data_IF_335632240620
#
_entry.id   IF_335632240620
#
_cell.length_a   1.000
_cell.length_b   1.000
_cell.length_c   1.000
_cell.angle_alpha   90.00
_cell.angle_beta   90.00
_cell.angle_gamma   90.00
#
_symmetry.space_group_name_H-M   'P 1'
#
loop_
_entity.id
_entity.type
_entity.pdbx_description
1 polymer ?
#
# COMPACT_ATOMS: atom_id res chain seq x y z
N UNK A 1 1.77 -25.74 -17.66
CA UNK A 1 1.31 -24.40 -17.99
C UNK A 1 -0.05 -23.94 -17.38
N UNK A 2 0.17 -23.82 -15.90
CA UNK A 2 -1.06 -23.24 -15.23
C UNK A 2 -1.83 -21.60 -15.82
N UNK A 3 -2.46 -21.84 -16.36
CA UNK A 3 -3.38 -20.63 -16.78
C UNK A 3 -4.35 -20.60 -15.75
N UNK A 4 -4.10 -19.49 -14.74
CA UNK A 4 -5.13 -19.23 -14.10
C UNK A 4 -6.19 -18.55 -14.76
N UNK A 5 -7.45 -18.98 -14.48
CA UNK A 5 -8.47 -18.98 -14.90
C UNK A 5 -8.67 -17.65 -15.05
N UNK A 6 -9.05 -16.63 -16.02
CA UNK A 6 -9.25 -15.17 -15.96
C UNK A 6 -10.36 -14.48 -15.06
N UNK A 7 -11.42 -15.62 -14.34
CA UNK A 7 -12.75 -15.11 -13.74
C UNK A 7 -12.15 -15.43 -12.23
N UNK A 8 -11.07 -15.95 -12.15
CA UNK A 8 -10.50 -15.89 -10.71
C UNK A 8 -9.40 -14.65 -10.66
N UNK A 9 -8.96 -13.94 -11.68
CA UNK A 9 -8.10 -12.57 -11.77
C UNK A 9 -9.08 -11.29 -11.38
N UNK A 10 -10.38 -11.80 -12.21
CA UNK A 10 -11.06 -10.57 -11.76
C UNK A 10 -12.12 -10.44 -11.05
N UNK A 11 -12.34 -11.65 -9.94
CA UNK A 11 -12.72 -11.66 -8.86
C UNK A 11 -12.01 -11.28 -7.79
N UNK A 12 -10.26 -11.68 -7.93
CA UNK A 12 -9.56 -10.41 -6.86
C UNK A 12 -10.02 -9.50 -7.27
N UNK A 13 -9.81 -8.58 -8.31
CA UNK A 13 -9.88 -7.23 -8.32
C UNK A 13 -10.92 -6.61 -7.63
N UNK A 14 -12.08 -7.33 -8.23
CA UNK A 14 -13.41 -6.59 -7.34
C UNK A 14 -13.20 -6.84 -6.04
N UNK A 15 -12.82 -7.95 -5.16
CA UNK A 15 -12.47 -7.81 -4.01
C UNK A 15 -11.97 -7.19 -3.07
N UNK A 16 -10.87 -6.43 -3.92
CA UNK A 16 -9.59 -5.51 -3.07
C UNK A 16 -10.11 -4.00 -3.66
N UNK A 17 -11.01 -3.95 -4.49
CA UNK A 17 -11.51 -2.73 -4.51
C UNK A 17 -13.13 -2.12 -3.52
N UNK A 18 -13.88 -3.74 -3.31
CA UNK A 18 -14.88 -3.64 -2.42
C UNK A 18 -14.61 -3.89 -0.96
N UNK A 19 -13.66 -4.37 -0.41
CA UNK A 19 -13.02 -4.67 0.65
C UNK A 19 -11.74 -4.06 1.53
N UNK A 20 -11.54 -3.39 2.51
CA UNK A 20 -10.86 -2.76 2.86
C UNK A 20 -9.73 -3.96 3.62
N UNK A 21 -10.07 -4.81 4.17
CA UNK A 21 -9.43 -5.30 4.88
C UNK A 21 -9.01 -6.28 4.14
N UNK A 22 -9.08 -6.77 2.76
CA UNK A 22 -8.59 -7.53 1.94
C UNK A 22 -7.68 -6.53 1.23
N UNK A 23 -7.46 -5.64 0.81
CA UNK A 23 -6.68 -4.49 0.33
C UNK A 23 -5.98 -4.32 1.58
N UNK A 24 -6.05 -4.06 2.54
CA UNK A 24 -4.87 -3.65 3.96
C UNK A 24 -3.91 -4.97 3.38
N UNK A 25 -4.42 -6.82 4.22
CA UNK A 25 -3.67 -7.27 3.97
C UNK A 25 -2.94 -7.89 2.37
N UNK A 26 -3.10 -7.26 1.30
CA UNK A 26 -2.40 -6.99 0.00
C UNK A 26 -1.44 -6.15 0.29
N UNK A 27 -1.70 -4.70 0.76
CA UNK A 27 -0.95 -3.95 0.62
C UNK A 27 0.50 -4.36 2.23
N UNK A 28 0.01 -5.36 2.58
CA UNK A 28 1.10 -5.73 3.77
C UNK A 28 2.05 -6.32 3.37
N UNK A 29 1.42 -7.51 2.34
CA UNK A 29 2.50 -8.11 1.86
C UNK A 29 3.50 -7.74 1.26
N UNK A 30 3.61 -6.73 0.35
CA UNK A 30 5.11 -5.91 -0.52
C UNK A 30 5.49 -5.51 0.76
N UNK A 31 7.07 -5.93 0.82
CA UNK A 31 8.24 -5.78 1.32
C UNK A 31 8.71 -4.62 0.81
N UNK A 32 9.40 -4.02 1.48
CA UNK A 32 10.92 -2.32 1.09
C UNK A 32 11.57 -3.37 0.86
N UNK A 33 12.53 -2.36 -0.48
CA UNK A 33 13.76 -3.53 -0.56
C UNK A 33 14.78 -2.88 0.34
N UNK A 34 14.96 -2.02 1.45
CA UNK A 34 15.92 -2.42 2.25
C UNK A 34 15.17 -2.81 3.67
N UNK A 35 16.15 -3.84 4.12
CA UNK A 35 15.93 -3.93 5.81
C UNK A 35 15.40 -3.12 6.66
N UNK A 36 16.52 -2.50 7.06
CA UNK A 36 15.93 -1.53 7.64
C UNK A 36 14.29 -0.14 7.59
N UNK A 37 14.51 0.16 6.38
CA UNK A 37 13.31 0.47 6.14
C UNK A 37 11.99 -0.61 6.28
N UNK A 38 12.13 -1.91 5.81
CA UNK A 38 11.24 -3.10 5.93
C UNK A 38 10.84 -2.93 7.53
N UNK A 39 11.67 -3.31 8.75
CA UNK A 39 11.69 -2.80 10.22
C UNK A 39 10.32 -1.48 10.18
N UNK A 40 10.81 -0.47 9.63
CA UNK A 40 9.98 0.75 10.44
C UNK A 40 8.71 0.15 9.16
N UNK A 41 8.43 -0.46 8.25
CA UNK A 41 7.14 -0.49 7.58
C UNK A 41 6.13 -1.43 8.46
N UNK A 42 7.12 -2.52 9.15
CA UNK A 42 6.46 -3.64 9.70
C UNK A 42 5.91 -3.11 11.25
N UNK A 43 6.66 -1.81 11.84
CA UNK A 43 5.71 -1.27 12.80
C UNK A 43 4.83 -0.77 12.44
N UNK A 44 5.02 0.22 11.40
CA UNK A 44 3.82 0.98 11.05
C UNK A 44 2.30 -0.06 10.73
N UNK A 45 2.54 -1.42 10.29
CA UNK A 45 1.66 -1.97 9.95
C UNK A 45 1.05 -2.83 11.03
N UNK A 46 1.61 -2.70 12.27
CA UNK A 46 0.56 -3.33 13.49
C UNK A 46 0.18 -2.07 14.05
N UNK A 47 0.52 -0.87 13.80
CA UNK A 47 -0.24 0.80 14.61
C UNK A 47 -1.33 0.95 13.80
N UNK A 48 -1.40 0.59 11.77
CA UNK A 48 -2.98 0.48 11.65
C UNK A 48 -3.33 -0.21 11.86
N UNK A 49 -3.03 -1.86 12.33
CA UNK A 49 -4.16 -2.75 12.62
C UNK A 49 -5.02 -2.34 13.92
N UNK A 50 -4.12 -1.35 14.91
CA UNK A 50 -4.82 -1.31 15.99
C UNK A 50 -5.16 -0.19 16.27
N UNK A 51 -5.45 0.41 15.04
CA UNK A 51 -6.11 2.04 14.36
C UNK A 51 -5.45 3.06 15.14
N UNK A 52 -4.20 2.92 15.19
CA UNK A 52 -3.03 4.17 16.12
C UNK A 52 -2.29 5.03 15.04
N UNK A 53 -3.43 5.69 14.33
CA UNK A 53 -2.96 6.22 13.11
C UNK A 53 -2.48 7.37 13.29
N UNK A 54 -1.88 7.67 13.98
CA UNK A 54 -0.96 8.87 14.46
C UNK A 54 0.39 8.66 14.92
N UNK A 55 0.58 6.77 15.14
CA UNK A 55 1.64 6.50 15.74
C UNK A 55 2.20 6.08 14.42
N UNK A 56 1.55 5.07 13.45
CA UNK A 56 1.54 4.43 12.61
C UNK A 56 2.04 5.96 11.18
N UNK A 57 1.71 6.95 11.15
CA UNK A 57 2.14 8.19 10.43
C UNK A 57 3.63 8.84 10.71
N UNK A 58 3.44 8.69 11.83
CA UNK A 58 5.05 9.09 12.52
C UNK A 58 6.00 7.69 12.18
N UNK A 59 5.85 6.78 12.08
CA UNK A 59 6.64 5.78 11.64
C UNK A 59 6.98 5.95 9.83
N UNK A 60 5.67 5.76 8.96
CA UNK A 60 5.92 6.14 7.86
C UNK A 60 6.76 7.37 7.33
N UNK A 61 6.84 8.51 8.48
CA UNK A 61 7.29 9.70 7.56
C UNK A 61 8.92 9.43 8.21
N UNK A 62 9.12 8.73 8.98
CA UNK A 62 10.49 8.53 9.35
C UNK A 62 11.52 7.31 8.16
N UNK A 63 10.14 6.24 8.06
CA UNK A 63 10.85 5.95 6.90
C UNK A 63 10.72 6.80 5.09
N UNK A 64 9.97 7.78 5.15
CA UNK A 64 10.04 8.88 4.17
C UNK A 64 11.00 9.64 4.17
N UNK A 65 11.74 9.85 5.40
CA UNK A 65 13.16 10.10 5.55
C UNK A 65 14.18 9.59 4.82
N UNK A 66 14.23 8.47 4.76
CA UNK A 66 15.10 6.99 4.58
C UNK A 66 15.15 6.94 3.25
N UNK A 67 13.88 7.01 3.00
CA UNK A 67 13.96 6.21 1.17
C UNK A 67 12.21 7.59 0.59
N UNK A 68 12.37 7.88 -0.71
CA UNK A 68 11.29 8.47 -1.22
C UNK A 68 11.28 7.57 -2.82
N UNK A 69 11.96 5.84 -2.93
CA UNK A 69 11.47 5.43 -4.30
C UNK A 69 11.50 4.05 -3.94
N UNK A 70 10.80 3.86 -2.82
CA UNK A 70 10.16 2.45 -2.15
C UNK A 70 8.56 2.37 -2.28
N UNK A 71 8.07 1.22 -3.35
CA UNK A 71 6.87 0.71 -3.35
C UNK A 71 5.97 0.92 -1.89
N UNK A 72 6.83 -0.03 -1.27
CA UNK A 72 5.78 0.09 -0.07
C UNK A 72 5.67 0.61 0.93
N UNK A 73 6.74 1.82 0.58
CA UNK A 73 6.10 2.89 1.50
C UNK A 73 5.36 3.79 1.00
N UNK A 74 5.49 3.96 -0.29
CA UNK A 74 3.75 4.83 -0.97
C UNK A 74 2.66 4.18 -0.89
N UNK A 75 2.18 2.67 -1.01
CA UNK A 75 1.66 1.80 -0.42
C UNK A 75 0.73 2.16 0.90
N UNK A 76 2.11 1.95 1.88
CA UNK A 76 1.50 2.03 3.04
C UNK A 76 1.02 3.93 4.09
N UNK A 77 1.87 4.48 2.41
CA UNK A 77 1.18 6.05 2.74
C UNK A 77 -0.10 6.31 2.13
N UNK A 78 -0.63 5.67 1.20
CA UNK A 78 -1.88 5.44 0.71
C UNK A 78 -2.46 4.97 1.21
N UNK A 79 -2.50 4.05 2.26
CA UNK A 79 -3.44 3.30 2.57
C UNK A 79 -4.33 3.87 4.19
N UNK A 80 -2.27 4.39 4.99
CA UNK A 80 -3.10 4.89 5.98
C UNK A 80 -4.12 6.41 5.92
N UNK A 81 -3.70 6.65 4.35
CA UNK A 81 -4.68 8.38 4.38
C UNK A 81 -5.92 7.52 3.53
N UNK A 82 -6.25 6.74 3.19
CA UNK A 82 -7.21 5.68 3.08
C UNK A 82 -7.82 5.24 4.27
N UNK A 83 -7.55 4.90 5.38
CA UNK A 83 -7.67 4.40 6.47
C UNK A 83 -8.36 5.15 7.34
N UNK A 84 -7.77 6.91 7.14
CA UNK A 84 -8.24 8.25 8.00
C UNK A 84 -9.22 8.80 7.45
N UNK A 85 -9.67 8.04 6.06
CA UNK A 85 -10.86 9.08 5.43
C UNK A 85 -10.46 10.35 4.63
N UNK A 86 -8.94 10.36 4.40
CA UNK A 86 -8.32 11.15 3.58
C UNK A 86 -7.77 11.47 2.34
N UNK A 87 -8.99 10.80 1.32
CA UNK A 87 -9.16 10.36 0.54
C UNK A 87 -8.15 11.46 -1.21
N UNK A 88 -8.17 12.71 -1.08
CA UNK A 88 -7.38 13.45 -1.59
C UNK A 88 -5.55 12.84 -1.75
N UNK A 89 -5.27 12.74 -0.19
CA UNK A 89 -4.07 12.41 0.07
C UNK A 89 -3.42 11.33 0.28
N UNK A 90 -4.45 9.92 0.19
CA UNK A 90 -4.56 8.46 -0.56
C UNK A 90 -4.02 8.79 -1.97
N UNK A 91 -4.98 9.47 -2.65
CA UNK A 91 -4.72 9.68 -4.22
C UNK A 91 -3.37 10.01 -4.01
N UNK A 92 -2.84 11.08 -4.15
CA UNK A 92 -1.59 11.83 -4.22
C UNK A 92 -0.58 10.94 -4.08
N UNK A 93 -0.13 10.01 -2.47
CA UNK A 93 0.92 9.23 -2.26
C UNK A 93 0.57 7.94 -3.24
N UNK A 94 -0.61 7.52 -3.72
CA UNK A 94 -0.55 6.28 -4.86
C UNK A 94 -0.04 6.94 -5.90
N UNK A 95 -0.29 7.91 -6.32
CA UNK A 95 0.09 8.51 -7.67
C UNK A 95 1.83 8.81 -7.99
N UNK A 96 2.05 9.09 -6.80
CA UNK A 96 3.55 9.34 -6.18
C UNK A 96 4.11 7.81 -6.47
N UNK A 97 3.77 6.99 -5.80
CA UNK A 97 4.23 5.60 -5.58
C UNK A 97 3.85 4.99 -7.27
N UNK A 98 3.14 5.30 -8.06
CA UNK A 98 3.41 5.16 -9.55
C UNK A 98 4.49 5.81 -10.65
N UNK A 99 4.80 6.75 -10.05
CA UNK A 99 5.82 7.38 -11.05
C UNK A 99 7.52 6.27 -10.95
N UNK A 100 7.29 5.38 -9.51
CA UNK A 100 8.48 4.78 -9.76
C UNK A 100 8.91 3.63 -10.50
N UNK A 101 10.03 3.27 -11.23
CA UNK A 101 10.55 2.97 -11.76
C UNK A 101 10.28 1.50 -12.30
N UNK A 102 10.42 0.67 -11.07
CA UNK A 102 10.39 -0.87 -10.92
C UNK A 102 9.69 -1.47 -10.10
N UNK A 103 8.34 -0.68 -10.50
CA UNK A 103 7.15 -2.01 -9.97
C UNK A 103 6.93 -3.18 -10.22
N UNK A 104 6.59 -3.86 -10.13
CA UNK A 104 5.70 -5.01 -10.36
C UNK A 104 4.14 -4.81 -11.01
N UNK A 105 3.68 -5.72 -11.35
CA UNK A 105 2.27 -5.60 -11.79
C UNK A 105 1.56 -5.56 -10.70
N UNK A 106 1.61 -6.33 -10.02
CA UNK A 106 1.04 -6.49 -8.25
C UNK A 106 0.77 -4.76 -7.87
N UNK A 107 2.25 -4.49 -7.65
CA UNK A 107 2.01 -2.74 -6.61
C UNK A 107 1.46 -2.25 -7.99
N UNK A 108 1.25 -1.76 -8.79
CA UNK A 108 0.90 -0.64 -9.64
C UNK A 108 -0.27 -1.18 -9.32
N UNK A 109 -1.37 -2.59 -9.45
CA UNK A 109 -2.10 -2.60 -9.62
C UNK A 109 -3.05 -2.17 -8.02
N UNK A 110 -2.19 -2.64 -6.70
CA UNK A 110 -2.73 -2.22 -5.51
C UNK A 110 -2.82 -0.25 -5.45
N UNK A 111 -1.97 0.45 -6.19
CA UNK A 111 -1.40 1.61 -6.17
C UNK A 111 -3.00 2.21 -6.95
N UNK A 112 -3.11 1.22 -7.89
CA UNK A 112 -4.07 2.00 -8.44
C UNK A 112 -5.58 1.68 -7.96
N UNK A 113 -5.90 1.06 -6.87
CA UNK A 113 -6.73 1.13 -6.21
C UNK A 113 -7.29 2.27 -5.74
N UNK A 114 -6.28 3.11 -5.57
CA UNK A 114 -6.56 4.10 -4.30
C UNK A 114 -6.55 5.31 -5.57
N UNK A 115 -7.13 5.09 -6.57
CA UNK A 115 -7.26 5.95 -7.82
C UNK A 115 -8.08 6.37 -8.25
N UNK A 116 -9.37 4.70 -7.23
CA UNK A 116 -10.37 5.32 -7.78
C UNK A 116 -11.77 5.46 -6.99
N UNK A 117 -11.60 6.59 -5.92
CA UNK A 117 -12.02 7.09 -5.47
C UNK A 117 -13.34 8.16 -5.75
#
# INVERSE_FOLDING_TARGET
MYAVPVNNFSKSVELLISNADVLEEEVMKINAQSPSVQRIIIGADILIKEKEYIKANNELERAFRITNTDSALFLRLAHLRFKQGLLEESESFASKGLLLSDLSSWERLLLNVYLRN
#
